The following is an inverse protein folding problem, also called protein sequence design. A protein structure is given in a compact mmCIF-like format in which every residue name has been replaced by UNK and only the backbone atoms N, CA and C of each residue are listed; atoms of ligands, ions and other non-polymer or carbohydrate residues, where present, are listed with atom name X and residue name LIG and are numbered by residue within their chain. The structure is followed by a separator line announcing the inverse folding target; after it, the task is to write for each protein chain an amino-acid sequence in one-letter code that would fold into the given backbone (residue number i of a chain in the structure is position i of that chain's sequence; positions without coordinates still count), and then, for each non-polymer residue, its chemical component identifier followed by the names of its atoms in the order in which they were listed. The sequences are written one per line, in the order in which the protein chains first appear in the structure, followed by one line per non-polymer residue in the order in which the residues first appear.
data_IF_905663212340
#
_entry.id   IF_905663212340
#
_cell.length_a   1.000
_cell.length_b   1.000
_cell.length_c   1.000
_cell.angle_alpha   90.00
_cell.angle_beta   90.00
_cell.angle_gamma   90.00
#
_symmetry.space_group_name_H-M   'P 1'
#
loop_
_entity.id
_entity.type
_entity.pdbx_description
1 polymer ?
#
# COMPACT_ATOMS: atom_id res chain seq x y z
N UNK A 1 -0.01 3.20 -6.37
CA UNK A 1 -0.31 1.88 -5.35
C UNK A 1 -0.39 1.98 -4.30
N UNK A 2 0.99 1.94 -3.61
CA UNK A 2 1.27 2.29 -2.45
C UNK A 2 0.82 3.02 -1.30
N UNK A 3 0.47 4.61 -2.06
CA UNK A 3 -0.30 5.02 -1.10
C UNK A 3 -1.53 5.27 -1.57
N UNK A 4 -2.09 4.28 -2.71
CA UNK A 4 -3.83 4.29 -2.51
C UNK A 4 -4.20 3.33 -1.59
N UNK A 5 -3.19 2.07 -1.42
CA UNK A 5 -3.51 1.01 -0.11
C UNK A 5 -3.53 1.95 1.07
N UNK A 6 -2.32 2.61 1.49
CA UNK A 6 -2.40 3.76 2.89
C UNK A 6 -3.43 4.31 3.03
N UNK A 7 -3.68 5.22 1.56
CA UNK A 7 -5.60 5.82 2.13
C UNK A 7 -6.73 4.99 2.44
N UNK A 8 -6.86 3.72 1.74
CA UNK A 8 -8.08 2.75 2.18
C UNK A 8 -7.49 2.77 3.46
N UNK A 9 -6.35 1.93 3.74
CA UNK A 9 -6.08 1.67 5.55
C UNK A 9 -6.19 2.88 6.09
N UNK A 10 -5.90 3.97 5.73
CA UNK A 10 -6.71 5.31 6.68
C UNK A 10 -8.37 5.24 6.69
N UNK A 11 -8.80 5.65 5.86
CA UNK A 11 -10.19 5.14 5.74
C UNK A 11 -10.74 4.38 6.62
N UNK A 12 -10.22 2.86 6.61
CA UNK A 12 -10.92 1.64 7.15
C UNK A 12 -10.94 2.56 8.34
N UNK A 13 -9.14 2.67 8.78
CA UNK A 13 -9.32 2.98 10.82
C UNK A 13 -10.13 4.38 11.09
N UNK A 14 -10.67 5.02 10.16
CA UNK A 14 -11.87 5.99 10.37
C UNK A 14 -13.21 5.64 10.79
N UNK A 15 -13.48 4.61 9.98
CA UNK A 15 -14.28 3.76 9.97
C UNK A 15 -14.31 2.61 11.59
N UNK A 16 -13.63 2.42 11.55
CA UNK A 16 -13.41 1.04 12.84
C UNK A 16 -13.37 2.07 14.11
N UNK A 17 -13.13 2.99 14.05
CA UNK A 17 -13.07 4.02 15.16
C UNK A 17 -14.44 4.60 15.14
N UNK A 18 -15.44 4.59 14.34
CA UNK A 18 -16.37 5.26 14.67
C UNK A 18 -17.12 4.06 15.04
N UNK A 19 -16.96 2.69 14.83
CA UNK A 19 -17.49 1.66 14.59
C UNK A 19 -17.68 1.14 16.37
N UNK A 20 -16.19 1.74 16.90
CA UNK A 20 -15.84 0.66 18.05
C UNK A 20 -16.79 2.02 19.51
N UNK A 21 -16.61 3.50 18.79
CA UNK A 21 -17.09 4.40 20.15
C UNK A 21 -18.48 4.96 18.95
N UNK A 22 -19.41 4.76 18.89
CA UNK A 22 -20.43 5.13 18.02
C UNK A 22 -20.99 6.43 18.85
N UNK A 23 -21.16 7.41 18.42
CA UNK A 23 -22.40 8.42 18.96
C UNK A 23 -23.21 8.50 19.27
N UNK A 24 -23.52 8.84 20.89
CA UNK A 24 -25.29 8.70 21.02
C UNK A 24 -25.45 9.73 21.28
N UNK A 25 -27.07 9.37 20.48
CA UNK A 25 -28.17 10.71 19.96
C UNK A 25 -29.13 11.11 21.35
N UNK A 26 -28.97 11.85 21.74
CA UNK A 26 -29.99 12.23 22.81
C UNK A 26 -31.55 13.38 22.11
N UNK A 27 -32.60 12.86 21.79
CA UNK A 27 -33.88 13.32 21.75
C UNK A 27 -34.44 13.24 23.06
N UNK A 28 -35.82 14.74 23.37
CA UNK A 28 -36.45 14.63 24.45
C UNK A 28 -38.10 14.88 23.45
N UNK A 29 -38.84 13.74 23.80
CA UNK A 29 -39.90 13.84 23.77
C UNK A 29 -40.88 14.30 24.96
N UNK A 30 -42.41 14.43 24.63
CA UNK A 30 -43.56 14.56 25.80
C UNK A 30 -43.67 13.59 25.78
N UNK A 31 -44.11 12.49 26.91
CA UNK A 31 -44.44 11.22 27.14
C UNK A 31 -45.06 11.08 28.60
N UNK A 32 -45.86 9.97 28.93
CA UNK A 32 -46.52 9.45 30.45
C UNK A 32 -45.19 8.95 30.80
N UNK A 33 -44.46 9.33 32.12
CA UNK A 33 -43.49 8.41 32.79
C UNK A 33 -44.44 7.51 33.15
N UNK A 34 -43.71 6.13 33.49
CA UNK A 34 -44.29 5.10 34.54
C UNK A 34 -44.65 5.52 36.04
N UNK A 35 -44.73 6.51 36.51
CA UNK A 35 -45.29 6.99 37.45
C UNK A 35 -46.42 7.91 37.16
N UNK A 36 -46.74 7.45 36.23
CA UNK A 36 -48.12 8.55 35.15
C UNK A 36 -48.07 9.91 35.01
N UNK A 37 -46.91 10.46 35.54
CA UNK A 37 -46.65 12.12 35.21
C UNK A 37 -46.20 12.17 33.85
N UNK A 38 -47.12 12.97 32.84
CA UNK A 38 -46.67 13.63 31.88
C UNK A 38 -46.16 14.82 31.78
N UNK A 39 -44.32 14.46 30.98
CA UNK A 39 -43.71 15.06 30.97
C UNK A 39 -42.40 14.90 29.98
N UNK A 40 -41.13 15.75 29.76
CA UNK A 40 -39.89 15.68 29.19
C UNK A 40 -39.70 14.07 29.54
N UNK A 41 -39.25 13.43 28.19
CA UNK A 41 -38.50 12.22 28.46
C UNK A 41 -37.09 12.14 27.21
N UNK A 42 -36.16 12.17 27.74
CA UNK A 42 -34.74 12.01 27.32
C UNK A 42 -34.66 10.41 26.76
N UNK A 43 -34.69 10.21 25.62
CA UNK A 43 -34.11 8.96 24.63
C UNK A 43 -32.92 9.02 24.52
N UNK A 44 -32.12 8.21 24.57
CA UNK A 44 -31.09 7.97 24.24
C UNK A 44 -30.33 6.96 23.70
N UNK A 45 -29.53 6.91 22.07
CA UNK A 45 -29.53 5.81 21.45
C UNK A 45 -28.43 5.95 20.44
N UNK A 46 -27.95 4.94 19.65
CA UNK A 46 -26.80 5.19 18.90
C UNK A 46 -28.10 5.19 17.44
N UNK A 47 -27.60 5.93 16.41
CA UNK A 47 -28.71 6.08 15.11
C UNK A 47 -28.06 4.41 14.41
N UNK A 48 -28.71 3.34 14.49
CA UNK A 48 -28.98 2.28 13.90
C UNK A 48 -29.18 2.14 12.26
N UNK A 49 -29.56 3.21 11.52
CA UNK A 49 -29.21 3.09 9.65
C UNK A 49 -28.34 3.62 9.40
N UNK A 50 -27.49 4.77 10.05
CA UNK A 50 -26.07 5.65 9.98
C UNK A 50 -25.16 4.28 10.47
N UNK A 51 -25.03 3.53 11.62
CA UNK A 51 -24.20 2.45 11.86
C UNK A 51 -23.79 1.27 10.89
N UNK A 52 -25.26 0.98 10.96
CA UNK A 52 -25.05 -0.42 9.68
C UNK A 52 -24.67 0.29 8.01
N UNK A 53 -25.02 1.45 7.58
CA UNK A 53 -24.11 1.90 6.17
C UNK A 53 -22.80 2.01 6.47
N UNK A 54 -22.64 2.54 7.84
CA UNK A 54 -20.56 2.46 8.12
C UNK A 54 -19.60 1.38 7.93
N UNK A 55 -20.86 0.34 8.07
CA UNK A 55 -20.80 -1.06 8.45
C UNK A 55 -20.05 -1.62 6.99
N UNK A 56 -21.28 -1.52 6.13
CA UNK A 56 -21.36 -2.19 4.86
C UNK A 56 -20.40 -1.58 4.02
N UNK A 57 -19.82 0.13 4.36
CA UNK A 57 -19.19 0.67 3.61
C UNK A 57 -17.82 0.23 3.85
N UNK A 58 -17.36 -0.49 5.33
CA UNK A 58 -16.10 -0.45 5.64
C UNK A 58 -15.98 -2.12 5.26
N UNK A 59 -16.65 -2.93 4.91
CA UNK A 59 -16.34 -4.14 4.17
C UNK A 59 -15.93 -4.07 2.84
N UNK A 60 -17.01 -3.03 2.28
CA UNK A 60 -16.49 -3.00 0.73
C UNK A 60 -14.88 -2.23 0.76
N UNK A 61 -14.31 -1.31 1.78
CA UNK A 61 -13.09 -0.97 1.75
C UNK A 61 -12.30 -2.31 2.19
N UNK A 62 -12.32 -3.08 2.72
CA UNK A 62 -11.48 -4.17 3.01
C UNK A 62 -11.57 -5.05 1.76
N UNK A 63 -12.68 -5.50 1.44
CA UNK A 63 -12.47 -5.93 -0.18
C UNK A 63 -11.58 -5.50 -1.26
N UNK A 64 -11.81 -4.12 -1.19
CA UNK A 64 -10.61 -3.29 -2.15
C UNK A 64 -9.06 -2.91 -1.51
N UNK A 65 -9.12 -3.02 -0.37
CA UNK A 65 -7.79 -3.24 0.05
C UNK A 65 -7.16 -4.40 -0.44
N UNK A 66 -7.66 -5.54 0.05
CA UNK A 66 -7.50 -7.06 -0.46
C UNK A 66 -7.14 -7.46 -1.75
N UNK A 67 -7.85 -7.46 -2.79
CA UNK A 67 -7.79 -6.76 -4.47
C UNK A 67 -6.48 -6.01 -4.39
N UNK A 68 -6.38 -5.10 -4.11
CA UNK A 68 -5.28 -3.95 -3.77
C UNK A 68 -3.70 -4.69 -3.63
N UNK A 69 -3.74 -5.41 -2.81
CA UNK A 69 -3.14 -6.12 -1.99
C UNK A 69 -2.53 -7.52 -3.00
N UNK A 70 -2.97 -7.98 -2.88
CA UNK A 70 -2.85 -8.89 -4.25
C UNK A 70 -2.31 -8.21 -5.39
N UNK A 71 -3.22 -7.54 -5.75
CA UNK A 71 -2.67 -6.63 -7.25
C UNK A 71 -1.07 -6.18 -6.86
N UNK A 72 -0.53 -5.65 -5.90
CA UNK A 72 0.43 -5.32 -5.98
C UNK A 72 1.58 -6.40 -5.79
N UNK A 73 0.75 -7.68 -4.96
CA UNK A 73 1.89 -8.62 -4.83
C UNK A 73 2.42 -9.33 -6.25
N UNK A 74 0.96 -9.86 -7.15
CA UNK A 74 1.39 -9.95 -8.75
C UNK A 74 2.32 -9.41 -9.16
N UNK A 75 2.54 -7.40 -9.29
CA UNK A 75 3.27 -6.97 -9.75
C UNK A 75 4.48 -7.04 -8.86
N UNK A 76 4.35 -7.33 -7.93
CA UNK A 76 5.97 -7.57 -7.23
C UNK A 76 7.12 -8.93 -7.95
N UNK A 77 5.64 -9.75 -8.00
CA UNK A 77 6.49 -11.55 -8.60
C UNK A 77 6.52 -10.92 -9.75
N UNK A 78 5.98 -10.26 -10.69
CA UNK A 78 6.25 -10.00 -12.24
C UNK A 78 7.72 -9.20 -12.45
N UNK A 79 7.93 -8.19 -11.39
CA UNK A 79 9.15 -7.14 -11.86
C UNK A 79 10.29 -8.68 -11.25
N UNK A 80 9.92 -9.66 -9.92
CA UNK A 80 11.40 -10.17 -9.87
C UNK A 80 11.78 -11.25 -10.76
N UNK A 81 10.68 -12.17 -11.32
CA UNK A 81 10.47 -12.84 -12.64
C UNK A 81 11.18 -11.94 -13.76
N UNK A 82 10.47 -10.85 -13.98
CA UNK A 82 11.74 -10.29 -14.91
C UNK A 82 12.99 -9.57 -14.31
N UNK A 83 13.11 -9.69 -13.45
CA UNK A 83 14.74 -9.59 -13.08
C UNK A 83 15.62 -10.73 -13.27
N UNK A 84 15.00 -11.92 -12.30
CA UNK A 84 15.31 -12.76 -12.77
C UNK A 84 15.64 -13.29 -14.61
N UNK A 85 14.77 -13.10 -15.17
CA UNK A 85 15.23 -12.99 -16.69
C UNK A 85 16.70 -12.45 -16.92
N UNK A 86 17.09 -11.45 -16.44
CA UNK A 86 17.94 -10.75 -17.38
C UNK A 86 19.43 -11.48 -17.11
N UNK A 87 20.03 -11.60 -17.90
CA UNK A 87 21.01 -12.77 -18.42
C UNK A 87 22.64 -12.23 -17.86
N UNK A 88 22.48 -11.31 -17.34
CA UNK A 88 23.99 -10.48 -16.60
C UNK A 88 23.33 -10.38 -14.48
N UNK A 89 24.18 -11.36 -14.24
CA UNK A 89 23.86 -11.06 -12.31
C UNK A 89 24.04 -10.39 -11.77
N UNK A 90 25.28 -9.54 -11.82
CA UNK A 90 24.96 -8.04 -11.90
C UNK A 90 24.49 -7.15 -11.85
N UNK A 91 23.69 -7.59 -13.10
CA UNK A 91 22.75 -5.77 -13.13
C UNK A 91 21.39 -6.48 -12.45
N UNK A 92 21.13 -7.94 -12.14
CA UNK A 92 20.14 -8.59 -11.52
C UNK A 92 19.96 -8.46 -9.92
N UNK A 93 21.06 -8.39 -9.70
CA UNK A 93 21.87 -8.05 -8.11
C UNK A 93 21.18 -6.41 -8.09
N UNK A 94 21.62 -5.41 -8.72
CA UNK A 94 21.92 -4.16 -8.32
C UNK A 94 19.91 -3.81 -8.78
N UNK A 95 19.48 -4.55 -9.56
CA UNK A 95 18.00 -4.08 -9.43
C UNK A 95 16.93 -4.75 -8.82
N UNK A 96 17.40 -5.97 -8.49
CA UNK A 96 16.58 -5.94 -6.65
C UNK A 96 17.55 -4.75 -5.71
N UNK A 97 18.40 -4.33 -5.31
CA UNK A 97 18.61 -3.57 -4.65
C UNK A 97 17.81 -2.42 -5.08
N UNK A 98 17.54 -1.75 -6.03
CA UNK A 98 17.07 -0.91 -6.17
C UNK A 98 15.67 -0.36 -6.59
N UNK A 99 14.73 -1.81 -7.34
CA UNK A 99 13.27 -1.60 -7.44
C UNK A 99 12.77 -2.59 -5.98
N UNK A 100 13.44 -3.68 -5.64
CA UNK A 100 12.41 -4.39 -4.73
C UNK A 100 12.71 -3.73 -3.41
N UNK A 101 14.50 -3.83 -3.10
CA UNK A 101 14.41 -2.98 -1.51
C UNK A 101 14.88 -1.45 -1.65
N UNK A 102 14.50 -0.77 -2.29
CA UNK A 102 14.61 1.00 -2.37
C UNK A 102 15.70 1.45 -2.23
N UNK A 103 16.93 0.97 -2.59
CA UNK A 103 18.07 1.43 -2.34
C UNK A 103 18.41 2.92 -4.00
N UNK A 104 18.66 3.85 -3.13
CA UNK A 104 19.12 4.89 -4.13
C UNK A 104 20.44 4.76 -4.78
N UNK A 105 20.33 5.26 -6.06
CA UNK A 105 22.13 4.59 -6.49
C UNK A 105 23.32 4.68 -5.90
N UNK A 106 23.46 5.84 -5.00
CA UNK A 106 24.93 5.77 -4.04
C UNK A 106 24.22 4.61 -3.30
N UNK A 107 23.32 4.36 -2.26
CA UNK A 107 22.97 2.76 -1.82
C UNK A 107 23.14 1.61 -2.29
N UNK A 108 22.72 1.45 -3.76
CA UNK A 108 23.27 0.20 -4.59
C UNK A 108 24.88 0.58 -4.95
N UNK A 109 25.19 1.28 -5.15
CA UNK A 109 26.98 1.48 -4.95
C UNK A 109 27.63 0.94 -3.81
N UNK A 110 27.21 1.42 -2.91
CA UNK A 110 27.34 0.70 -1.16
C UNK A 110 27.47 -0.61 -0.79
N UNK A 111 26.29 -0.95 -1.38
CA UNK A 111 26.38 -2.51 -1.22
C UNK A 111 26.73 -3.29 -1.96
N UNK A 112 26.57 -3.02 -3.84
CA UNK A 112 27.41 -3.33 -4.32
C UNK A 112 29.03 -3.72 -4.35
N UNK A 113 29.84 -3.00 -3.35
CA UNK A 113 31.20 -2.60 -2.80
C UNK A 113 31.36 -3.48 -2.30
N UNK A 114 30.20 -3.59 -0.75
CA UNK A 114 30.33 -4.64 0.39
C UNK A 114 29.91 -6.07 -0.68
N UNK A 115 29.23 -6.38 -1.36
CA UNK A 115 29.10 -7.70 -1.82
C UNK A 115 30.35 -8.20 -2.51
N UNK A 116 30.90 -7.49 -3.44
CA UNK A 116 32.12 -7.37 -4.36
C UNK A 116 33.68 -6.50 -3.74
N UNK A 117 33.82 -6.73 -2.57
CA UNK A 117 35.15 -6.08 -2.04
C UNK A 117 36.78 -6.24 -3.27
N UNK A 118 36.39 -7.40 -3.81
CA UNK A 118 38.08 -7.61 -4.66
C UNK A 118 37.88 -7.03 -6.18
N UNK A 119 36.63 -6.04 -6.35
CA UNK A 119 36.56 -5.35 -7.58
C UNK A 119 37.67 -4.34 -7.96
N UNK A 120 38.46 -4.45 -9.07
CA UNK A 120 39.44 -3.49 -9.37
C UNK A 120 38.45 -2.03 -9.48
N UNK A 121 37.68 -1.51 -9.88
CA UNK A 121 37.00 -0.39 -9.79
C UNK A 121 35.64 -0.69 -9.05
N UNK A 122 35.90 0.63 -8.11
CA UNK A 122 34.66 0.33 -7.28
C UNK A 122 33.60 0.74 -8.16
N UNK A 123 32.37 0.74 -7.15
CA UNK A 123 31.08 0.75 -8.10
C UNK A 123 31.05 2.44 -7.36
N UNK A 124 30.21 3.14 -8.18
CA UNK A 124 29.77 4.51 -7.84
C UNK A 124 28.84 4.66 -8.17
N UNK A 125 27.76 6.20 -7.96
CA UNK A 125 26.45 6.38 -8.18
C UNK A 125 26.14 6.49 -9.90
N UNK A 126 27.31 7.54 -10.09
CA UNK A 126 27.01 7.48 -11.67
C UNK A 126 27.60 6.16 -12.58
N UNK A 127 28.44 5.19 -11.89
CA UNK A 127 28.42 3.79 -12.61
C UNK A 127 27.58 2.93 -12.58
N UNK A 128 26.65 3.37 -11.61
CA UNK A 128 25.12 2.60 -11.22
C UNK A 128 24.06 3.07 -12.49
N UNK A 129 23.98 4.12 -12.36
CA UNK A 129 23.24 5.09 -13.59
C UNK A 129 23.45 4.83 -14.65
N UNK A 130 24.53 5.17 -14.86
CA UNK A 130 25.14 4.46 -16.38
C UNK A 130 24.78 2.91 -16.88
N UNK A 131 24.82 2.38 -15.97
CA UNK A 131 24.57 0.93 -16.77
C UNK A 131 23.00 0.45 -16.07
N UNK A 132 22.41 1.60 -15.59
CA UNK A 132 20.69 0.70 -15.66
C UNK A 132 20.34 1.78 -17.16
N UNK A 133 20.37 2.31 -17.59
CA UNK A 133 20.90 3.96 -18.73
C UNK A 133 20.98 2.78 -19.77
N UNK A 134 22.01 2.26 -19.95
CA UNK A 134 22.55 1.20 -20.95
C UNK A 134 21.81 -0.07 -20.96
N UNK A 135 20.94 -0.36 -20.19
CA UNK A 135 20.94 -1.67 -20.30
C UNK A 135 19.06 -1.40 -20.42
N UNK A 136 18.57 -0.38 -20.04
CA UNK A 136 17.02 0.07 -20.56
C UNK A 136 17.10 0.30 -22.42
N UNK A 137 18.24 1.23 -22.28
CA UNK A 137 18.71 1.67 -24.16
C UNK A 137 19.13 0.14 -25.38
N UNK A 138 19.12 -0.69 -24.35
CA UNK A 138 18.97 -2.10 -25.33
C UNK A 138 17.99 -2.91 -25.35
N UNK A 139 17.53 -2.56 -24.34
CA UNK A 139 15.80 -3.60 -24.12
C UNK A 139 15.34 -2.40 -25.21
N UNK A 140 15.14 -1.14 -25.49
CA UNK A 140 14.58 -0.44 -26.51
C UNK A 140 14.64 -0.53 -28.06
N UNK A 141 16.05 -0.93 -28.31
CA UNK A 141 16.48 -1.11 -29.40
C UNK A 141 16.39 -2.41 -29.71
N UNK A 142 16.70 -3.18 -28.93
CA UNK A 142 15.46 -4.71 -29.41
C UNK A 142 14.34 -4.80 -29.74
N UNK A 143 14.09 -5.10 -30.96
CA UNK A 143 12.56 -5.88 -31.21
C UNK A 143 12.01 -6.52 -30.08
N UNK A 144 10.75 -6.88 -30.09
CA UNK A 144 9.97 -7.64 -29.31
C UNK A 144 10.39 -9.07 -29.57
N UNK A 145 11.13 -9.69 -29.05
CA UNK A 145 11.02 -11.32 -29.35
C UNK A 145 9.45 -12.02 -29.17
N UNK A 146 9.12 -11.97 -30.39
CA UNK A 146 8.21 -12.73 -30.84
C UNK A 146 8.12 -13.82 -29.98
N UNK A 147 6.63 -14.18 -28.95
CA UNK A 147 6.48 -15.17 -28.39
C UNK A 147 5.72 -15.97 -29.34
#
# INVERSE_FOLDING_TARGET
MKEEIKDIRARIKKLDKFLENPPVVSDTVKGTRKDGTIGPIRITGIPQPMYVRKLQIRERYRQLLEKKEVELLELACQAEEYIQSIPKPELRIMFRLYYIDGYGYAGVARQMNSMFPKRNVSYTEENVKKRFLRFFEKVEKCPPMSR
#
